data_IF_564368077324
#
_entry.id   IF_564368077324
#
_cell.length_a   1.000
_cell.length_b   1.000
_cell.length_c   1.000
_cell.angle_alpha   90.00
_cell.angle_beta   90.00
_cell.angle_gamma   90.00
#
_symmetry.space_group_name_H-M   'P 1'
#
loop_
_entity.id
_entity.type
_entity.pdbx_description
1 polymer ?
#
# COMPACT_ATOMS: atom_id res chain seq x y z
N UNK A 1 -15.38 3.97 -4.67
CA UNK A 1 -14.77 2.99 -4.22
C UNK A 1 -15.19 1.51 -3.89
N UNK A 2 -16.06 2.03 -2.53
CA UNK A 2 -16.95 0.91 -1.93
C UNK A 2 -18.15 -0.24 -3.35
N UNK A 3 -18.45 0.74 -3.90
CA UNK A 3 -19.03 0.03 -5.41
C UNK A 3 -18.47 -0.78 -6.14
N UNK A 4 -17.03 -0.44 -6.27
CA UNK A 4 -16.25 -1.31 -7.09
C UNK A 4 -16.07 -2.49 -6.50
N UNK A 5 -15.76 -2.47 -5.01
CA UNK A 5 -15.43 -3.46 -3.89
C UNK A 5 -16.45 -4.86 -4.02
N UNK A 6 -17.70 -4.34 -3.76
CA UNK A 6 -18.73 -5.00 -4.01
C UNK A 6 -19.20 -5.59 -4.72
N UNK A 7 -18.62 -5.01 -6.44
CA UNK A 7 -19.41 -5.94 -7.55
C UNK A 7 -18.01 -6.61 -7.99
N UNK A 8 -17.84 -7.93 -6.57
CA UNK A 8 -17.06 -8.80 -7.00
C UNK A 8 -15.69 -8.71 -6.91
N UNK A 9 -15.03 -7.39 -7.02
CA UNK A 9 -13.48 -6.81 -7.24
C UNK A 9 -12.70 -7.21 -5.62
N UNK A 10 -13.65 -7.76 -4.32
CA UNK A 10 -13.04 -8.04 -3.19
C UNK A 10 -14.26 -9.05 -2.78
N UNK A 11 -13.19 -10.02 -1.91
CA UNK A 11 -13.64 -10.70 -1.33
C UNK A 11 -13.71 -10.77 0.41
N UNK A 12 -15.06 -10.33 1.05
CA UNK A 12 -15.28 -10.02 2.22
C UNK A 12 -15.56 -10.77 3.32
N UNK A 13 -14.28 -11.02 3.92
CA UNK A 13 -13.75 -11.78 5.42
C UNK A 13 -14.12 -11.44 6.30
N UNK A 14 -14.38 -9.83 6.97
CA UNK A 14 -14.80 -9.48 8.25
C UNK A 14 -14.99 -8.07 7.86
N UNK A 15 -16.18 -7.52 9.00
CA UNK A 15 -16.31 -6.01 8.88
C UNK A 15 -16.69 -5.39 10.46
N UNK A 16 -15.78 -4.53 10.84
CA UNK A 16 -16.01 -3.89 12.09
C UNK A 16 -16.66 -2.45 12.35
N UNK A 17 -17.12 -1.57 13.06
CA UNK A 17 -17.59 -0.59 13.29
C UNK A 17 -16.85 -0.48 14.59
N UNK A 18 -15.84 1.09 14.42
CA UNK A 18 -15.63 1.58 15.47
C UNK A 18 -16.05 2.97 15.70
N UNK A 19 -16.56 4.14 16.61
CA UNK A 19 -16.93 5.06 17.26
C UNK A 19 -14.98 5.91 17.39
N UNK A 20 -15.27 7.25 17.00
CA UNK A 20 -14.20 8.08 17.16
C UNK A 20 -14.66 9.12 18.39
N UNK A 21 -14.01 9.11 19.72
CA UNK A 21 -14.37 9.80 20.77
C UNK A 21 -12.99 10.66 20.94
N UNK A 22 -13.26 11.59 21.39
CA UNK A 22 -12.14 12.38 21.97
C UNK A 22 -12.21 13.62 20.92
N UNK A 23 -10.88 14.29 20.93
CA UNK A 23 -10.43 15.34 19.95
C UNK A 23 -9.34 15.01 19.08
N UNK A 24 -8.94 15.70 18.29
CA UNK A 24 -7.75 15.29 17.45
C UNK A 24 -6.78 14.99 17.57
N UNK A 25 -6.08 15.57 19.26
CA UNK A 25 -5.09 14.97 19.69
C UNK A 25 -4.97 13.72 20.50
N UNK A 26 -6.18 13.90 21.24
CA UNK A 26 -6.33 12.49 22.16
C UNK A 26 -7.59 11.43 21.87
N UNK A 27 -8.17 11.84 21.03
CA UNK A 27 -9.14 10.79 20.72
C UNK A 27 -8.82 9.49 19.98
N UNK A 28 -9.76 8.41 20.36
CA UNK A 28 -9.02 6.96 20.30
C UNK A 28 -10.94 6.36 19.50
N UNK A 29 -10.63 5.48 18.92
CA UNK A 29 -11.33 3.97 18.20
C UNK A 29 -11.94 3.43 19.54
N UNK A 30 -12.81 3.42 19.66
CA UNK A 30 -13.80 2.62 20.88
C UNK A 30 -14.46 1.90 19.62
N UNK A 31 -14.63 0.29 20.44
CA UNK A 31 -15.91 -0.31 19.46
C UNK A 31 -17.15 -0.17 19.81
N UNK A 32 -17.81 0.04 18.46
CA UNK A 32 -18.91 0.01 18.17
C UNK A 32 -19.78 -0.83 19.30
N UNK A 33 -21.16 -0.82 19.43
CA UNK A 33 -22.02 -1.17 20.32
C UNK A 33 -22.87 -2.45 19.07
N UNK A 34 -22.31 -2.19 17.69
CA UNK A 34 -22.86 -3.16 16.97
C UNK A 34 -21.92 -4.57 16.62
N UNK A 35 -22.35 -5.85 16.78
CA UNK A 35 -21.37 -6.72 16.76
C UNK A 35 -20.32 -6.99 15.32
N UNK A 36 -19.23 -7.00 15.23
CA UNK A 36 -18.33 -7.02 14.17
C UNK A 36 -19.19 -8.69 13.64
N UNK A 37 -18.34 -8.22 11.91
CA UNK A 37 -18.98 -9.64 11.07
C UNK A 37 -18.05 -10.34 10.22
N UNK A 38 -18.15 -11.20 9.86
CA UNK A 38 -17.06 -12.63 9.94
C UNK A 38 -16.23 -12.76 10.62
N UNK A 39 -14.82 -12.95 10.50
CA UNK A 39 -13.62 -12.98 11.02
C UNK A 39 -13.34 -12.07 12.08
N UNK A 40 -13.79 -10.65 11.92
CA UNK A 40 -14.16 -10.05 12.87
C UNK A 40 -15.59 -10.29 13.80
N UNK A 41 -16.11 -11.04 13.98
CA UNK A 41 -17.22 -11.47 15.07
C UNK A 41 -16.16 -11.63 16.24
N UNK A 42 -15.08 -12.22 16.40
CA UNK A 42 -14.52 -12.60 17.37
C UNK A 42 -13.17 -11.38 17.81
N UNK A 43 -14.00 -11.00 19.08
CA UNK A 43 -12.82 -9.78 19.30
C UNK A 43 -11.62 -9.39 19.31
N UNK A 44 -10.84 -10.49 19.16
CA UNK A 44 -9.62 -10.81 19.84
C UNK A 44 -8.58 -10.71 18.44
N UNK A 45 -9.31 -10.76 17.23
CA UNK A 45 -8.68 -11.06 16.09
C UNK A 45 -8.49 -9.10 15.82
N UNK A 46 -6.87 -8.93 16.07
CA UNK A 46 -6.63 -7.75 16.14
C UNK A 46 -5.93 -7.58 14.15
N UNK A 47 -6.31 -7.21 13.44
CA UNK A 47 -6.41 -6.83 11.88
C UNK A 47 -4.72 -6.05 11.77
N UNK A 48 -4.71 -4.73 12.53
CA UNK A 48 -3.37 -3.95 12.59
C UNK A 48 -2.94 -4.30 13.89
N UNK A 49 -1.48 -4.64 13.94
CA UNK A 49 -0.56 -5.00 15.14
C UNK A 49 0.22 -4.04 15.22
N UNK A 50 1.46 -3.85 16.17
CA UNK A 50 2.56 -3.18 16.43
C UNK A 50 3.24 -4.57 17.74
N UNK A 51 3.91 -5.13 17.36
CA UNK A 51 4.29 -6.26 18.12
C UNK A 51 3.32 -7.38 18.57
N UNK A 52 3.35 -7.13 19.42
CA UNK A 52 1.90 -8.21 20.33
C UNK A 52 0.82 -7.29 20.69
N UNK A 53 0.56 -6.07 20.62
CA UNK A 53 0.10 -4.55 20.69
C UNK A 53 -1.45 -4.50 20.14
N UNK A 54 -2.45 -4.54 20.06
CA UNK A 54 -3.58 -4.07 19.54
C UNK A 54 -3.27 -2.24 19.29
N UNK A 55 -3.05 -2.51 17.92
CA UNK A 55 -3.44 -0.78 17.24
C UNK A 55 -4.77 -0.63 16.74
N UNK A 56 -5.69 0.04 17.88
CA UNK A 56 -6.49 0.76 17.65
C UNK A 56 -6.63 2.14 17.29
N UNK A 57 -5.68 2.39 17.53
CA UNK A 57 -5.67 4.01 17.89
C UNK A 57 -3.96 4.84 17.97
N UNK A 58 -3.05 4.37 16.84
CA UNK A 58 -1.75 5.15 16.62
C UNK A 58 -2.23 6.29 16.21
N UNK A 59 -0.92 7.43 16.49
CA UNK A 59 -1.23 8.40 15.49
C UNK A 59 -1.08 8.72 15.01
N UNK A 60 -0.53 7.83 13.78
CA UNK A 60 -1.03 7.67 12.35
C UNK A 60 -2.31 6.80 11.92
N UNK A 61 -3.39 6.69 12.53
CA UNK A 61 -4.55 6.40 12.34
C UNK A 61 -5.21 7.67 12.47
N UNK A 62 -4.84 8.58 13.47
CA UNK A 62 -5.57 9.67 13.78
C UNK A 62 -4.95 10.64 12.97
N UNK A 63 -3.76 10.46 12.11
CA UNK A 63 -3.61 11.55 11.38
C UNK A 63 -4.12 11.16 9.99
N UNK A 64 -4.68 9.41 9.98
CA UNK A 64 -5.46 9.31 8.93
C UNK A 64 -6.79 9.95 8.92
N UNK A 65 -7.10 9.88 10.29
CA UNK A 65 -8.77 9.95 10.59
C UNK A 65 -9.12 11.32 10.34
N UNK A 66 -8.16 12.31 10.91
CA UNK A 66 -7.98 13.60 10.69
C UNK A 66 -7.62 14.32 9.13
N UNK A 67 -7.41 13.56 8.66
CA UNK A 67 -6.66 13.87 7.14
C UNK A 67 -7.86 13.56 5.98
N UNK A 68 -7.68 14.39 4.73
CA UNK A 68 -8.62 15.00 4.24
C UNK A 68 -9.16 13.47 3.17
N UNK A 69 -8.62 12.24 3.49
CA UNK A 69 -8.73 11.33 2.59
C UNK A 69 -9.77 10.71 3.12
N UNK A 70 -10.60 10.31 2.63
CA UNK A 70 -12.26 9.34 3.34
C UNK A 70 -11.75 8.07 3.66
N UNK A 71 -10.96 7.46 3.17
CA UNK A 71 -10.62 5.90 2.93
C UNK A 71 -9.23 5.75 2.93
N UNK A 72 -8.63 4.46 3.52
CA UNK A 72 -7.62 4.03 3.59
C UNK A 72 -7.28 2.25 2.86
N UNK A 73 -6.27 2.39 1.93
CA UNK A 73 -6.12 0.76 2.19
C UNK A 73 -4.48 0.44 2.63
N UNK A 74 -4.83 -0.64 2.97
CA UNK A 74 -3.46 -1.07 3.66
C UNK A 74 -3.30 -2.50 3.93
N UNK A 75 -2.13 -3.42 3.97
CA UNK A 75 -1.58 -4.71 4.26
C UNK A 75 -2.18 -4.49 5.76
N UNK A 76 -3.18 -5.87 6.50
CA UNK A 76 -3.20 -6.08 7.36
C UNK A 76 -2.37 -6.91 8.28
N UNK A 77 -1.82 -7.12 9.37
CA UNK A 77 -1.48 -8.35 9.27
C UNK A 77 -1.17 -9.76 9.69
N UNK A 78 -3.15 -9.86 9.87
CA UNK A 78 -3.31 -11.40 10.00
C UNK A 78 -2.79 -11.82 8.16
N UNK A 79 -2.73 -13.18 8.26
CA UNK A 79 -2.67 -14.00 6.90
C UNK A 79 -4.19 -14.60 6.82
N UNK A 80 -4.80 -14.51 5.40
CA UNK A 80 -5.40 -15.74 5.34
C UNK A 80 -5.52 -16.79 5.32
N UNK A 81 -6.52 -17.71 6.12
CA UNK A 81 -6.81 -19.14 6.25
C UNK A 81 -7.16 -19.65 5.25
N UNK A 82 -7.90 -19.09 4.03
CA UNK A 82 -8.32 -19.12 2.96
C UNK A 82 -7.90 -18.56 1.52
N UNK A 83 -8.26 -19.57 0.52
CA UNK A 83 -7.66 -19.01 -1.05
C UNK A 83 -5.98 -19.51 -0.86
N UNK A 84 -5.73 -18.51 -0.40
CA UNK A 84 -4.33 -18.76 -0.35
C UNK A 84 -3.41 -17.45 1.24
N UNK A 85 -2.61 -18.03 1.52
CA UNK A 85 -1.64 -17.63 2.84
C UNK A 85 -0.75 -16.36 2.22
N UNK A 86 -1.63 -15.33 2.49
CA UNK A 86 -1.27 -14.15 1.71
C UNK A 86 -1.98 -13.22 3.32
N UNK A 87 -0.88 -11.89 3.60
CA UNK A 87 -1.93 -11.00 4.75
C UNK A 87 -2.67 -10.17 3.85
N UNK A 88 -3.96 -10.43 4.87
CA UNK A 88 -5.21 -9.97 4.22
C UNK A 88 -5.15 -8.29 3.71
N UNK A 89 -5.95 -7.51 3.05
CA UNK A 89 -6.24 -6.51 2.98
C UNK A 89 -7.21 -5.75 3.68
N UNK A 90 -7.09 -4.24 4.05
CA UNK A 90 -7.66 -3.64 4.87
C UNK A 90 -7.63 -2.53 4.32
N UNK A 91 -9.36 -2.30 4.62
CA UNK A 91 -10.40 -0.93 4.04
C UNK A 91 -10.42 -0.29 5.36
N UNK A 92 -9.93 1.13 5.63
CA UNK A 92 -10.69 2.05 6.93
C UNK A 92 -11.27 2.38 6.07
N UNK A 93 -12.38 3.02 6.55
CA UNK A 93 -13.58 4.34 6.22
C UNK A 93 -14.24 4.71 7.21
N UNK A 94 -13.76 6.39 6.93
CA UNK A 94 -14.28 7.22 7.41
C UNK A 94 -15.55 7.19 8.08
N UNK A 95 -16.65 7.25 8.89
CA UNK A 95 -17.53 7.57 8.99
C UNK A 95 -17.87 8.99 9.66
N UNK A 96 -19.00 9.96 8.96
CA UNK A 96 -19.33 10.95 9.26
C UNK A 96 -21.03 11.23 10.41
N UNK A 97 -20.57 11.78 10.88
CA UNK A 97 -22.28 12.86 11.60
C UNK A 97 -23.02 13.21 10.74
N UNK A 98 -24.07 13.23 10.32
CA UNK A 98 -24.89 14.22 10.03
C UNK A 98 -24.23 15.58 9.74
N UNK A 99 -23.98 15.75 10.20
CA UNK A 99 -23.14 17.33 10.75
C UNK A 99 -21.65 17.55 9.68
N UNK A 100 -21.51 16.24 9.17
CA UNK A 100 -20.26 16.12 8.45
C UNK A 100 -18.72 15.95 9.04
N UNK A 101 -19.46 16.11 10.53
CA UNK A 101 -18.23 15.72 11.61
C UNK A 101 -17.82 14.08 11.73
N UNK A 102 -16.29 14.03 12.24
CA UNK A 102 -15.90 12.92 12.10
C UNK A 102 -16.39 11.56 13.24
N UNK A 103 -17.19 10.20 12.72
CA UNK A 103 -18.01 9.86 13.68
C UNK A 103 -17.03 8.55 14.11
N UNK A 104 -16.11 7.92 13.23
CA UNK A 104 -15.56 7.03 13.67
C UNK A 104 -14.64 5.86 12.06
N UNK A 105 -14.73 5.24 12.09
CA UNK A 105 -14.17 4.03 11.14
C UNK A 105 -15.05 2.57 11.52
N UNK A 106 -15.29 2.45 9.61
CA UNK A 106 -15.67 1.46 9.54
C UNK A 106 -14.27 0.39 8.81
N UNK A 107 -14.05 -0.65 9.36
CA UNK A 107 -13.23 -1.42 9.61
C UNK A 107 -13.48 -2.77 8.66
N UNK A 108 -12.68 -2.71 7.15
CA UNK A 108 -13.37 -3.99 6.07
C UNK A 108 -12.07 -4.49 6.38
N UNK A 109 -11.67 -6.00 5.92
CA UNK A 109 -10.65 -7.14 5.76
C UNK A 109 -11.27 -7.99 4.55
N UNK A 110 -10.29 -8.06 4.04
CA UNK A 110 -10.57 -9.18 3.04
C UNK A 110 -9.55 -9.40 2.17
N UNK A 111 -9.68 -9.38 1.03
CA UNK A 111 -8.85 -10.18 0.05
C UNK A 111 -9.04 -9.65 -1.67
N UNK A 112 -8.71 -8.63 -2.03
CA UNK A 112 -8.65 -8.32 -3.79
C UNK A 112 -8.72 -9.57 -4.63
N UNK A 113 -9.51 -9.21 -5.63
CA UNK A 113 -9.66 -10.54 -6.02
C UNK A 113 -8.86 -10.18 -7.34
N UNK A 114 -8.89 -11.47 -8.09
CA UNK A 114 -7.81 -11.22 -9.58
C UNK A 114 -8.08 -10.12 -10.56
N UNK A 115 -9.11 -9.55 -10.11
CA UNK A 115 -9.55 -8.81 -11.44
C UNK A 115 -9.26 -6.85 -10.82
N UNK A 116 -8.82 -6.92 -9.66
CA UNK A 116 -7.96 -5.83 -9.16
C UNK A 116 -7.05 -6.01 -9.50
N UNK A 117 -6.06 -6.98 -9.95
CA UNK A 117 -4.55 -7.15 -10.19
C UNK A 117 -4.30 -7.31 -11.88
N UNK A 118 -5.22 -7.24 -13.07
CA UNK A 118 -5.28 -7.50 -14.26
C UNK A 118 -6.07 -6.56 -14.80
N UNK A 119 -6.51 -5.41 -14.47
CA UNK A 119 -7.89 -4.27 -14.88
C UNK A 119 -6.68 -3.22 -14.99
N UNK A 120 -6.83 -2.15 -16.06
CA UNK A 120 -6.14 -1.21 -15.92
C UNK A 120 -6.53 -0.32 -14.64
N UNK A 121 -5.14 0.13 -14.15
CA UNK A 121 -5.56 1.40 -12.92
C UNK A 121 -6.64 2.63 -13.42
N UNK A 122 -6.88 2.81 -14.63
CA UNK A 122 -7.82 3.61 -15.41
C UNK A 122 -9.44 3.48 -14.98
N UNK A 123 -9.19 2.24 -14.35
CA UNK A 123 -10.96 1.23 -14.34
C UNK A 123 -10.75 0.95 -13.11
N UNK A 124 -9.64 1.06 -12.20
CA UNK A 124 -10.28 0.94 -10.78
C UNK A 124 -10.17 2.53 -9.80
N UNK A 125 -11.76 2.78 -9.30
CA UNK A 125 -12.05 4.35 -8.76
C UNK A 125 -10.96 5.23 -8.13
N UNK A 126 -10.23 4.53 -7.57
CA UNK A 126 -9.18 4.83 -6.26
C UNK A 126 -8.05 5.05 -6.95
N UNK A 127 -7.83 4.21 -7.79
CA UNK A 127 -5.93 4.15 -8.55
C UNK A 127 -6.13 5.12 -9.50
N UNK A 128 -7.56 5.02 -10.38
CA UNK A 128 -7.62 5.72 -11.71
C UNK A 128 -7.64 7.41 -11.21
N UNK A 129 -8.39 8.03 -9.75
CA UNK A 129 -8.06 9.18 -9.73
C UNK A 129 -6.83 9.57 -9.30
N UNK A 130 -5.48 8.61 -8.21
CA UNK A 130 -4.41 9.05 -8.06
C UNK A 130 -3.79 8.96 -9.69
N UNK A 131 -4.12 8.24 -10.67
CA UNK A 131 -3.47 8.05 -11.56
C UNK A 131 -3.81 9.30 -12.74
N UNK A 132 -5.06 9.81 -12.32
CA UNK A 132 -4.79 11.08 -13.38
C UNK A 132 -4.25 12.11 -12.56
N UNK A 133 -4.11 12.48 -11.42
CA UNK A 133 -3.38 13.09 -10.68
C UNK A 133 -2.16 13.14 -11.07
N UNK A 134 -1.08 12.54 -11.31
CA UNK A 134 -0.31 12.25 -11.39
C UNK A 134 0.00 12.88 -12.91
N UNK A 135 -0.73 12.16 -13.51
CA UNK A 135 -0.69 12.49 -15.55
C UNK A 135 -0.92 13.78 -15.59
N UNK A 136 -1.85 14.95 -15.03
CA UNK A 136 -2.20 15.94 -14.74
C UNK A 136 -1.21 16.38 -14.84
N UNK A 137 -0.58 16.30 -13.23
CA UNK A 137 0.67 16.90 -12.95
C UNK A 137 1.75 17.10 -13.85
N UNK A 138 1.88 16.22 -14.42
CA UNK A 138 3.27 15.63 -15.02
C UNK A 138 3.53 16.89 -16.38
N UNK A 139 2.39 17.54 -16.90
CA UNK A 139 2.30 18.70 -18.31
C UNK A 139 2.91 17.86 -19.11
N UNK A 140 2.95 16.05 -19.42
CA UNK A 140 2.96 15.32 -20.53
C UNK A 140 1.94 15.08 -21.53
N UNK A 141 1.63 15.73 -22.60
CA UNK A 141 0.35 15.26 -23.54
C UNK A 141 0.38 13.71 -23.26
N UNK A 142 -0.73 13.20 -23.09
CA UNK A 142 -1.05 11.38 -22.79
C UNK A 142 -0.80 11.05 -24.43
N UNK A 143 -1.05 12.04 -25.15
CA UNK A 143 -1.11 11.09 -26.67
C UNK A 143 0.47 10.83 -27.16
N UNK A 144 1.00 11.65 -26.63
CA UNK A 144 2.87 11.74 -27.14
C UNK A 144 3.38 10.56 -26.00
N UNK A 145 4.98 10.31 -26.95
CA UNK A 145 5.36 9.12 -26.59
C UNK A 145 5.35 9.37 -24.78
N UNK A 146 5.81 10.73 -24.18
CA UNK A 146 6.38 10.45 -22.51
C UNK A 146 4.89 10.28 -22.14
N UNK A 147 3.57 10.86 -22.68
CA UNK A 147 2.29 10.59 -22.05
C UNK A 147 1.96 8.78 -22.09
N UNK A 148 2.64 8.42 -22.89
CA UNK A 148 2.30 7.00 -23.22
C UNK A 148 3.05 6.23 -22.16
N UNK A 149 4.32 6.58 -22.38
CA UNK A 149 5.65 6.02 -21.46
C UNK A 149 4.68 5.97 -19.58
N UNK A 150 4.76 7.02 -19.77
CA UNK A 150 3.57 7.44 -18.18
C UNK A 150 3.13 6.74 -17.76
N UNK A 151 1.57 6.54 -18.61
CA UNK A 151 0.78 5.73 -18.11
C UNK A 151 1.35 4.25 -18.54
N UNK A 152 2.09 3.95 -19.34
CA UNK A 152 2.51 2.13 -19.12
C UNK A 152 3.21 2.28 -17.60
N UNK A 153 4.38 2.99 -17.06
CA UNK A 153 4.82 3.28 -15.68
C UNK A 153 3.93 2.87 -14.55
N UNK A 154 2.47 3.86 -14.94
CA UNK A 154 1.45 3.58 -13.51
C UNK A 154 0.81 2.25 -13.86
N UNK A 155 0.46 1.62 -15.34
CA UNK A 155 -0.39 0.52 -14.94
C UNK A 155 0.83 -0.94 -15.11
N UNK A 156 2.34 -0.35 -14.87
CA UNK A 156 2.74 -1.73 -14.51
C UNK A 156 3.13 -1.66 -13.25
N UNK A 157 2.98 -0.84 -12.48
CA UNK A 157 3.27 -0.58 -11.09
C UNK A 157 2.45 -1.63 -10.04
N UNK A 158 2.80 -2.07 -9.21
CA UNK A 158 2.59 -3.02 -8.14
C UNK A 158 1.35 -2.77 -7.57
N UNK A 159 0.23 -3.65 -8.02
CA UNK A 159 -1.15 -3.16 -7.94
C UNK A 159 -1.20 -2.69 -6.29
N UNK A 160 -0.94 -3.79 -5.26
CA UNK A 160 -0.60 -3.59 -3.69
C UNK A 160 -0.06 -2.78 -3.66
N UNK A 161 0.67 -1.88 -4.07
CA UNK A 161 1.19 -1.03 -3.47
C UNK A 161 0.65 0.29 -3.94
N UNK A 162 0.05 0.55 -5.52
CA UNK A 162 -0.28 1.76 -6.22
C UNK A 162 -1.43 2.20 -5.08
N UNK A 163 -2.38 0.80 -4.47
CA UNK A 163 -3.61 1.06 -3.14
C UNK A 163 -2.88 2.12 -1.81
N UNK A 164 -1.57 1.67 -1.35
CA UNK A 164 -0.95 2.30 -0.30
C UNK A 164 -0.46 3.22 -0.43
N UNK A 165 0.46 3.60 -1.62
CA UNK A 165 1.12 4.74 -1.95
C UNK A 165 0.30 6.30 -2.01
N UNK A 166 1.24 6.82 -1.59
CA UNK A 166 0.37 8.59 -1.66
C UNK A 166 1.00 9.17 -2.18
N UNK A 167 -0.06 10.00 -3.20
CA UNK A 167 0.15 10.32 -4.60
C UNK A 167 1.72 11.11 -4.86
N UNK A 168 1.66 11.87 -3.53
CA UNK A 168 3.58 13.16 -3.73
C UNK A 168 4.69 11.78 -4.44
N UNK A 169 4.49 10.77 -3.42
CA UNK A 169 5.55 9.50 -3.06
C UNK A 169 5.02 8.63 -4.62
N UNK A 170 4.00 8.23 -5.12
CA UNK A 170 3.78 7.49 -5.87
C UNK A 170 4.01 8.55 -7.46
N UNK A 171 3.92 9.75 -7.95
CA UNK A 171 4.65 10.85 -8.96
C UNK A 171 6.05 10.55 -8.76
N UNK A 172 7.18 11.17 -7.64
CA UNK A 172 8.36 10.94 -7.35
C UNK A 172 8.70 9.75 -8.41
N UNK A 173 8.47 8.27 -8.02
CA UNK A 173 8.62 6.70 -8.23
C UNK A 173 8.46 7.22 -9.83
N UNK A 174 7.18 7.18 -10.55
CA UNK A 174 6.94 7.41 -11.82
C UNK A 174 7.95 8.29 -12.30
N UNK A 175 8.25 9.48 -11.88
CA UNK A 175 9.18 9.72 -12.82
C UNK A 175 10.49 9.29 -12.85
N UNK A 176 11.26 8.72 -11.37
CA UNK A 176 12.21 7.97 -11.46
C UNK A 176 12.71 6.86 -12.20
N UNK A 177 10.74 5.85 -12.77
CA UNK A 177 10.79 4.99 -13.54
C UNK A 177 11.16 5.10 -15.08
N UNK A 178 10.16 6.57 -15.24
CA UNK A 178 10.21 7.07 -16.33
C UNK A 178 12.25 7.21 -17.42
N UNK A 179 12.51 7.77 -16.02
CA UNK A 179 13.85 8.24 -16.65
C UNK A 179 14.78 6.62 -16.59
N UNK A 180 14.62 5.75 -15.90
CA UNK A 180 15.00 4.18 -16.43
C UNK A 180 14.86 3.99 -17.77
N UNK A 181 13.46 3.97 -18.13
CA UNK A 181 13.23 3.56 -19.54
C UNK A 181 14.07 4.37 -20.34
N UNK A 182 14.45 5.70 -20.53
CA UNK A 182 15.41 6.53 -21.44
C UNK A 182 16.64 5.92 -20.56
N UNK A 183 17.43 5.58 -19.15
CA UNK A 183 18.20 5.54 -18.96
C UNK A 183 19.02 4.22 -18.16
N UNK A 184 18.62 3.31 -18.39
CA UNK A 184 18.61 1.38 -17.63
C UNK A 184 20.40 1.97 -17.11
N UNK A 185 19.78 2.13 -15.54
CA UNK A 185 20.76 1.88 -14.23
C UNK A 185 19.76 1.23 -13.03
N UNK A 186 20.59 0.67 -12.28
CA UNK A 186 19.91 0.47 -11.00
C UNK A 186 19.80 1.37 -9.93
N UNK A 187 18.20 1.17 -9.36
CA UNK A 187 17.67 2.36 -8.56
C UNK A 187 16.52 0.89 -7.82
N UNK A 188 16.63 2.13 -6.83
CA UNK A 188 15.67 1.16 -5.48
C UNK A 188 14.66 2.85 -5.21
N UNK A 189 13.28 2.43 -4.89
CA UNK A 189 12.29 3.25 -4.95
C UNK A 189 11.34 2.62 -2.93
N UNK A 190 11.77 3.74 -2.48
CA UNK A 190 11.43 2.64 -1.26
C UNK A 190 10.19 3.58 -0.45
N UNK A 191 9.52 3.02 0.36
CA UNK A 191 8.11 3.68 0.96
C UNK A 191 8.15 2.73 1.97
N UNK A 192 8.12 3.38 3.17
CA UNK A 192 7.81 2.85 4.30
C UNK A 192 6.85 2.62 4.83
N UNK A 193 5.87 1.91 5.62
CA UNK A 193 4.95 1.79 5.62
C UNK A 193 4.35 2.93 7.11
N UNK A 194 3.37 3.63 6.85
CA UNK A 194 3.08 4.50 7.62
C UNK A 194 3.01 4.18 9.36
N UNK A 195 2.57 2.74 9.41
CA UNK A 195 2.62 2.26 11.19
C UNK A 195 4.31 1.62 11.38
N UNK A 196 4.88 1.93 10.35
CA UNK A 196 6.41 0.82 10.71
C UNK A 196 6.49 -0.48 10.59
N UNK A 197 5.49 -0.72 10.30
CA UNK A 197 5.41 -2.54 10.15
C UNK A 197 6.13 -3.22 9.29
N UNK A 198 6.80 -2.51 7.97
CA UNK A 198 6.89 -2.82 6.83
C UNK A 198 7.55 -1.47 5.86
N UNK A 199 8.80 -2.28 5.29
CA UNK A 199 9.42 -1.47 4.44
C UNK A 199 8.84 -1.93 2.87
N UNK A 200 8.12 -1.19 1.81
CA UNK A 200 8.16 -1.78 0.53
C UNK A 200 9.47 -0.93 -0.29
N UNK A 201 10.10 -2.12 -1.09
CA UNK A 201 11.04 -1.42 -2.29
C UNK A 201 11.22 -2.15 -3.44
N UNK A 202 10.92 -0.98 -4.48
CA UNK A 202 11.00 -1.47 -5.51
C UNK A 202 12.68 -1.09 -6.41
N UNK A 203 12.97 -2.56 -6.57
CA UNK A 203 14.76 -2.61 -7.03
C UNK A 203 14.51 -2.35 -8.73
N UNK A 204 15.10 -1.80 -9.15
CA UNK A 204 15.90 -2.00 -10.86
C UNK A 204 17.04 -2.58 -11.25
N UNK A 205 17.03 -3.20 -12.11
CA UNK A 205 18.25 -4.13 -12.31
C UNK A 205 18.56 -4.46 -13.13
N UNK A 206 19.88 -4.08 -14.47
CA UNK A 206 19.69 -4.62 -15.81
C UNK A 206 19.43 -6.02 -16.16
N UNK A 207 18.92 -6.24 -16.88
CA UNK A 207 18.66 -8.03 -16.76
C UNK A 207 19.63 -8.84 -17.24
N UNK A 208 20.80 -8.27 -17.80
CA UNK A 208 22.14 -9.16 -18.42
C UNK A 208 22.63 -9.11 -16.42
N UNK A 209 22.73 -8.42 -15.67
CA UNK A 209 22.86 -8.29 -14.27
C UNK A 209 22.28 -8.91 -13.36
N UNK A 210 20.89 -9.55 -13.45
CA UNK A 210 19.84 -9.96 -12.97
C UNK A 210 19.82 -11.49 -12.87
N UNK A 211 19.73 -12.04 -11.69
CA UNK A 211 20.05 -13.35 -11.63
C UNK A 211 18.96 -13.65 -10.27
N UNK A 212 19.03 -15.02 -9.43
CA UNK A 212 18.62 -15.60 -8.32
C UNK A 212 19.97 -15.03 -6.89
N UNK A 213 21.07 -14.56 -7.31
CA UNK A 213 22.03 -14.60 -6.36
C UNK A 213 22.14 -12.97 -6.30
N UNK A 214 22.22 -12.25 -6.67
CA UNK A 214 21.89 -10.51 -6.94
C UNK A 214 20.66 -10.01 -6.16
N UNK A 215 20.01 -11.33 -6.43
CA UNK A 215 18.37 -11.34 -5.92
C UNK A 215 18.57 -11.43 -4.51
N UNK A 216 18.96 -12.25 -3.79
CA UNK A 216 19.16 -12.78 -2.77
C UNK A 216 20.26 -11.64 -2.12
N UNK A 217 21.18 -11.45 -2.54
CA UNK A 217 22.32 -10.35 -2.06
C UNK A 217 21.54 -9.32 -1.90
N UNK A 218 20.69 -8.30 -2.48
CA UNK A 218 20.07 -7.37 -2.24
C UNK A 218 18.93 -7.28 -1.22
N UNK A 219 18.71 -8.81 -1.17
CA UNK A 219 17.81 -9.01 -0.06
C UNK A 219 17.72 -8.63 1.29
N UNK A 220 19.42 -9.55 0.75
CA UNK A 220 19.97 -9.49 2.53
C UNK A 220 20.82 -8.20 3.04
N UNK A 221 21.30 -7.04 1.97
CA UNK A 221 21.39 -5.80 2.05
C UNK A 221 20.54 -5.20 3.13
N UNK A 222 19.24 -5.18 2.00
CA UNK A 222 17.64 -4.50 2.50
C UNK A 222 17.21 -4.91 3.90
N UNK A 223 17.20 -5.95 4.58
CA UNK A 223 17.12 -6.65 5.35
C UNK A 223 17.90 -5.95 7.02
N UNK A 224 19.27 -5.75 6.13
CA UNK A 224 19.94 -5.24 7.52
C UNK A 224 19.86 -3.12 7.58
N UNK A 225 19.78 -3.49 6.44
CA UNK A 225 19.69 -1.42 6.46
C UNK A 225 18.10 -1.04 6.86
N UNK A 226 17.32 -1.87 6.64
CA UNK A 226 15.92 -2.01 7.25
C UNK A 226 15.40 -2.49 8.79
N UNK A 227 16.65 -2.92 9.29
CA UNK A 227 16.83 -3.52 10.78
C UNK A 227 15.51 -4.91 10.70
N UNK A 228 15.41 -5.43 9.69
CA UNK A 228 13.65 -5.94 9.67
C UNK A 228 14.36 -8.02 8.79
N UNK A 229 12.82 -8.21 8.82
CA UNK A 229 13.27 -9.26 7.38
C UNK A 229 12.46 -9.18 6.16
N UNK A 230 13.31 -10.20 5.46
CA UNK A 230 12.68 -10.72 4.24
C UNK A 230 11.28 -11.00 4.58
N UNK A 231 10.47 -10.22 4.13
CA UNK A 231 9.13 -11.13 4.43
C UNK A 231 8.00 -11.76 3.02
N UNK A 232 8.72 -11.33 1.90
CA UNK A 232 7.97 -11.32 0.52
C UNK A 232 8.97 -10.44 -0.89
N UNK A 233 9.34 -11.44 -1.70
CA UNK A 233 9.89 -10.45 -2.81
C UNK A 233 9.15 -11.21 -4.38
N UNK A 234 8.82 -9.93 -5.10
CA UNK A 234 8.24 -10.40 -6.40
C UNK A 234 9.01 -10.02 -7.68
N UNK A 235 9.68 -11.00 -8.02
CA UNK A 235 10.13 -10.31 -9.56
C UNK A 235 9.27 -10.28 -10.26
N UNK A 236 9.51 -9.06 -11.56
CA UNK A 236 8.53 -9.02 -12.90
C UNK A 236 9.87 -8.37 -13.64
N UNK A 237 9.75 -8.60 -15.07
CA UNK A 237 10.53 -8.50 -16.66
C UNK A 237 9.49 -7.58 -16.85
N UNK A 238 8.69 -6.45 -16.97
CA UNK A 238 8.53 -5.64 -17.40
C UNK A 238 9.31 -4.99 -18.57
N UNK A 239 8.67 -4.51 -20.02
CA UNK A 239 8.94 -4.52 -21.42
C UNK A 239 10.54 -3.26 -20.78
N UNK A 240 11.51 -3.64 -21.69
CA UNK A 240 12.66 -2.85 -21.83
C UNK A 240 13.72 -3.57 -20.95
N UNK A 241 14.89 -3.31 -20.65
CA UNK A 241 16.09 -3.66 -20.27
C UNK A 241 16.24 -4.28 -19.19
N UNK A 242 15.81 -3.42 -18.28
CA UNK A 242 15.63 -3.66 -16.75
C UNK A 242 14.47 -5.27 -16.24
N UNK A 243 15.08 -5.38 -15.08
CA UNK A 243 14.24 -6.62 -14.14
C UNK A 243 14.02 -5.70 -12.79
N UNK A 244 13.09 -5.47 -12.64
CA UNK A 244 12.25 -5.56 -11.42
C UNK A 244 11.76 -6.08 -9.96
N UNK A 245 12.76 -6.33 -8.75
CA UNK A 245 11.41 -6.86 -7.84
C UNK A 245 11.49 -5.81 -7.06
N UNK A 246 10.16 -6.03 -6.43
CA UNK A 246 9.02 -5.89 -5.62
C UNK A 246 9.22 -6.68 -3.78
N UNK A 247 10.36 -5.83 -3.37
CA UNK A 247 10.75 -6.22 -1.35
C UNK A 247 9.93 -5.78 -0.93
N UNK A 248 9.21 -6.78 0.32
CA UNK A 248 8.86 -6.29 1.67
C UNK A 248 9.58 -7.20 2.47
N UNK A 249 10.35 -5.89 3.29
CA UNK A 249 11.02 -6.16 4.52
C UNK A 249 10.13 -5.65 5.89
N UNK A 250 9.67 -6.80 6.27
CA UNK A 250 9.05 -6.94 7.71
C UNK A 250 9.18 -6.19 8.39
N UNK A 251 8.86 -5.56 9.60
CA UNK A 251 9.69 -4.97 10.72
C UNK A 251 9.16 -5.59 11.97
N UNK A 252 9.51 -5.57 13.30
CA UNK A 252 8.96 -5.86 14.56
C UNK A 252 8.73 -5.04 15.39
N UNK A 253 9.27 -3.89 15.08
CA UNK A 253 9.29 -2.45 16.38
C UNK A 253 10.08 -1.28 15.65
N UNK A 254 10.06 -0.19 16.68
CA UNK A 254 10.87 1.03 16.41
C UNK A 254 10.20 1.76 14.93
N UNK A 255 10.77 2.80 15.21
CA UNK A 255 10.34 3.80 13.72
C UNK A 255 11.48 3.34 12.76
N UNK A 256 10.51 3.83 11.40
CA UNK A 256 11.67 2.92 10.20
C UNK A 256 12.55 3.90 10.37
N UNK A 257 13.92 3.38 10.25
CA UNK A 257 15.16 4.20 9.05
C UNK A 257 15.10 4.99 8.49
N UNK A 258 15.58 6.39 8.51
CA UNK A 258 15.55 7.15 7.59
C UNK A 258 16.93 6.91 6.38
N UNK A 259 17.09 5.96 5.07
CA UNK A 259 17.62 6.11 4.48
C UNK A 259 17.87 6.73 3.57
N UNK A 260 18.94 7.36 3.26
CA UNK A 260 19.33 8.36 2.28
C UNK A 260 19.41 7.67 0.72
N UNK A 261 18.61 8.50 -0.06
CA UNK A 261 18.54 7.65 -1.39
C UNK A 261 19.98 7.52 -2.06
N UNK A 262 21.16 8.05 -1.83
CA UNK A 262 22.11 7.93 -2.30
C UNK A 262 23.20 6.48 -1.53
N UNK A 263 22.52 6.16 -0.46
CA UNK A 263 22.84 5.19 0.46
C UNK A 263 22.43 3.96 -0.29
N UNK A 264 21.26 3.86 -0.59
CA UNK A 264 20.15 2.67 -1.00
C UNK A 264 20.25 2.46 -2.29
#
# INVERSE_FOLDING_TARGET
LLEWLRDDNFTFLGMREFKYVGGEESGSLERADKPGLGILSDPDVLVLRRGTEAVTTTPEIRAFLHGPEPLIVTKANAKSLVHRRIYLDYVGVKTYTAKGALAGELRIVGLFTSTAYTRSVMKIPYLRSKAETIIAKSGFNPNDHSGKALINVLESYPRDEFFQVPVPVLRKHANAILGLVERPRIRALVRADQFDRFVSILVFVPRDRYDSVVREKIGAYLKTVFEGRLSAYYPAFPEGGLARVHFIIGRSGGKTPKIEQSTI
#
